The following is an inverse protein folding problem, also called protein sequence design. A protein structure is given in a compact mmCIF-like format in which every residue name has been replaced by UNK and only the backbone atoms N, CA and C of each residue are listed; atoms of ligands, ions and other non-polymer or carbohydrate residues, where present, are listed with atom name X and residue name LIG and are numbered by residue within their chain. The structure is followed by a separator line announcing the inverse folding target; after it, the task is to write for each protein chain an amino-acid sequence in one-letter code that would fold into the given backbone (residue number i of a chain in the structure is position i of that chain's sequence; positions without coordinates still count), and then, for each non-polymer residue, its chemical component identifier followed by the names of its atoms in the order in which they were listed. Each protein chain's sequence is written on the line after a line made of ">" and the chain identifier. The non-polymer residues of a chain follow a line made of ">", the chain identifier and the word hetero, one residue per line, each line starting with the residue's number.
data_IF_383559633757
#
_entry.id   IF_383559633757
#
_cell.length_a   1.000
_cell.length_b   1.000
_cell.length_c   1.000
_cell.angle_alpha   90.00
_cell.angle_beta   90.00
_cell.angle_gamma   90.00
#
_symmetry.space_group_name_H-M   'P 1'
#
loop_
_entity.id
_entity.type
_entity.pdbx_description
1 polymer ?
#
# COMPACT_ATOMS: atom_id res chain seq x y z
N UNK A 1 7.56 21.85 0.70
CA UNK A 1 7.32 21.91 1.59
C UNK A 1 7.56 20.66 2.40
N UNK A 2 7.75 20.51 3.76
CA UNK A 2 8.11 19.87 4.70
C UNK A 2 6.88 18.90 5.04
N UNK A 3 7.15 17.58 4.67
CA UNK A 3 5.94 16.52 4.69
C UNK A 3 6.75 15.47 5.85
N UNK A 4 5.70 14.60 6.56
CA UNK A 4 5.71 13.92 7.97
C UNK A 4 5.68 12.73 6.86
N UNK A 5 7.06 11.83 6.77
CA UNK A 5 7.09 10.09 6.71
C UNK A 5 6.28 9.29 7.59
N UNK A 6 4.80 9.11 8.05
CA UNK A 6 4.55 8.72 8.69
C UNK A 6 4.72 7.00 8.66
N UNK A 7 5.17 6.51 7.28
CA UNK A 7 5.33 5.01 7.32
C UNK A 7 6.85 4.70 7.34
N UNK A 8 7.17 6.04 7.09
CA UNK A 8 8.76 5.48 7.79
C UNK A 8 8.64 5.35 9.34
N UNK A 9 8.15 5.89 9.48
CA UNK A 9 8.38 6.63 11.25
C UNK A 9 7.70 5.25 11.82
N UNK A 10 6.90 5.09 11.55
CA UNK A 10 6.62 3.50 12.08
C UNK A 10 6.63 2.40 11.47
N UNK A 11 7.25 1.54 10.41
CA UNK A 11 8.33 0.61 10.14
C UNK A 11 9.77 0.53 10.99
N UNK A 12 10.11 2.01 11.17
CA UNK A 12 11.17 2.18 12.26
C UNK A 12 10.60 1.40 13.58
N UNK A 13 9.64 2.56 13.98
CA UNK A 13 9.04 1.84 15.72
C UNK A 13 9.11 0.62 15.79
N UNK A 14 8.74 -0.08 14.63
CA UNK A 14 7.98 -1.91 14.62
C UNK A 14 9.20 -2.55 14.61
N UNK A 15 10.15 -2.00 13.64
CA UNK A 15 11.49 -2.37 14.11
C UNK A 15 12.59 -2.39 15.31
N UNK A 16 12.09 -1.53 16.14
CA UNK A 16 12.96 -1.20 17.58
C UNK A 16 12.24 -2.02 19.02
N UNK A 17 10.55 -1.62 18.45
CA UNK A 17 10.23 -1.95 19.56
C UNK A 17 9.67 -3.77 19.27
N UNK A 18 8.83 -4.50 20.53
CA UNK A 18 8.52 -5.54 20.05
C UNK A 18 6.75 -5.20 20.40
N UNK A 19 6.26 -6.17 19.21
CA UNK A 19 4.74 -6.29 18.93
C UNK A 19 4.22 -7.03 20.17
N UNK A 20 4.66 -6.84 21.19
CA UNK A 20 4.05 -8.12 22.07
C UNK A 20 2.90 -7.37 23.02
N UNK A 21 2.28 -6.18 22.24
CA UNK A 21 1.09 -5.82 23.06
C UNK A 21 -0.26 -6.22 22.57
N UNK A 22 -0.76 -6.25 23.66
CA UNK A 22 -2.11 -6.87 23.94
C UNK A 22 -3.24 -6.63 22.99
N UNK A 23 -3.20 -5.21 22.91
CA UNK A 23 -4.23 -3.84 22.26
C UNK A 23 -3.62 -3.41 21.34
N UNK A 24 -3.88 -2.71 20.45
CA UNK A 24 -3.45 -1.67 18.88
C UNK A 24 -3.65 -0.84 19.72
N UNK A 25 -4.21 0.40 21.27
CA UNK A 25 -4.52 1.12 21.60
C UNK A 25 -3.04 1.57 21.90
N UNK A 26 -2.57 0.70 22.94
CA UNK A 26 -1.81 0.82 23.76
C UNK A 26 -0.12 1.05 22.38
N UNK A 27 0.28 0.28 21.65
CA UNK A 27 0.63 0.43 20.27
C UNK A 27 0.82 1.83 20.25
N UNK A 28 -0.29 2.59 19.60
CA UNK A 28 -0.25 3.19 19.22
C UNK A 28 -0.18 4.80 20.22
N UNK A 29 -0.58 4.76 21.15
CA UNK A 29 0.02 5.18 22.51
C UNK A 29 1.17 5.56 22.49
N UNK A 30 2.08 4.11 22.86
CA UNK A 30 3.50 4.03 22.58
C UNK A 30 4.40 4.60 21.53
N UNK A 31 4.00 4.51 20.54
CA UNK A 31 4.42 5.17 19.26
C UNK A 31 4.11 6.36 19.59
N UNK A 32 3.27 7.34 19.98
CA UNK A 32 3.36 8.90 19.97
C UNK A 32 3.73 9.44 20.51
N UNK A 33 4.22 8.69 21.73
CA UNK A 33 5.59 8.71 22.37
C UNK A 33 6.59 9.06 22.26
N UNK A 34 6.87 7.80 21.75
CA UNK A 34 8.26 7.96 21.06
C UNK A 34 8.41 8.75 20.16
N UNK A 35 7.73 9.00 18.86
CA UNK A 35 7.82 10.43 17.83
C UNK A 35 8.35 11.42 19.19
N UNK A 36 7.78 11.84 20.05
CA UNK A 36 8.20 13.21 20.61
C UNK A 36 8.96 12.64 21.52
N UNK A 37 9.93 11.38 21.45
CA UNK A 37 11.36 11.64 22.59
C UNK A 37 12.22 12.43 21.76
N UNK A 38 13.26 13.12 22.80
CA UNK A 38 14.51 14.10 22.13
C UNK A 38 15.38 12.99 21.90
N UNK A 39 16.35 13.56 20.08
CA UNK A 39 17.28 12.89 19.46
C UNK A 39 17.76 13.82 19.30
N UNK A 40 19.38 13.39 19.35
CA UNK A 40 20.17 14.34 19.02
C UNK A 40 19.97 14.46 17.21
N UNK A 41 20.32 16.27 17.18
CA UNK A 41 19.78 16.46 15.61
C UNK A 41 21.38 15.67 15.12
N UNK A 42 21.22 15.54 14.14
CA UNK A 42 22.18 15.44 12.90
C UNK A 42 23.19 16.43 12.49
N UNK A 43 21.88 17.48 12.46
CA UNK A 43 22.82 18.83 11.81
C UNK A 43 23.15 19.89 12.74
N UNK A 44 23.09 19.96 14.02
CA UNK A 44 23.04 20.81 15.21
C UNK A 44 23.82 19.75 16.53
N UNK A 45 24.77 19.82 16.54
CA UNK A 45 25.45 19.32 17.81
C UNK A 45 25.16 19.80 18.98
N UNK A 46 24.20 19.39 20.19
CA UNK A 46 23.79 20.08 21.38
C UNK A 46 22.25 20.11 21.28
N UNK A 47 21.81 20.04 20.33
CA UNK A 47 19.77 20.65 20.45
C UNK A 47 19.32 19.38 20.52
N UNK A 48 18.46 18.39 21.25
CA UNK A 48 17.68 17.23 21.05
C UNK A 48 16.95 17.95 20.67
N UNK A 49 16.09 18.00 19.02
CA UNK A 49 15.17 18.09 18.60
C UNK A 49 13.47 16.36 18.79
N UNK A 50 12.64 16.65 18.73
CA UNK A 50 12.15 15.55 18.39
C UNK A 50 11.88 14.56 17.66
N UNK A 51 11.83 13.39 17.79
CA UNK A 51 12.33 12.13 16.99
C UNK A 51 11.44 12.62 15.58
N UNK A 52 9.45 13.27 15.51
CA UNK A 52 9.14 13.25 14.23
C UNK A 52 9.70 13.79 13.21
N UNK A 53 10.86 14.77 13.74
CA UNK A 53 11.22 16.09 13.05
C UNK A 53 12.50 15.37 12.02
N UNK A 54 13.01 14.17 12.83
CA UNK A 54 14.33 13.26 11.62
C UNK A 54 13.13 12.56 10.38
N UNK A 55 12.08 12.50 10.68
CA UNK A 55 11.18 12.13 9.34
C UNK A 55 10.40 12.88 8.46
N UNK A 56 10.73 14.44 8.66
CA UNK A 56 10.42 15.58 7.16
C UNK A 56 10.96 14.95 6.04
N UNK A 57 10.41 14.73 5.13
CA UNK A 57 10.80 14.75 3.92
C UNK A 57 10.77 15.89 3.12
N UNK A 58 11.58 16.20 2.32
CA UNK A 58 11.38 17.53 1.49
C UNK A 58 10.45 16.73 -0.10
N UNK A 59 9.08 17.26 -0.24
CA UNK A 59 8.54 17.07 -1.55
C UNK A 59 8.19 18.33 -2.14
N UNK A 60 8.91 18.00 -3.16
CA UNK A 60 8.48 19.17 -4.30
C UNK A 60 7.02 18.95 -5.02
N UNK A 61 6.21 19.41 -4.43
CA UNK A 61 4.49 19.50 -5.35
C UNK A 61 5.38 20.38 -6.26
N UNK A 62 6.05 20.44 -7.70
CA UNK A 62 5.81 20.93 -8.81
C UNK A 62 4.39 20.73 -8.94
N UNK A 63 4.14 22.36 -9.58
CA UNK A 63 2.48 22.04 -10.14
C UNK A 63 2.54 20.84 -11.52
N UNK A 64 1.77 20.03 -11.46
CA UNK A 64 2.02 19.09 -12.72
C UNK A 64 0.67 19.93 -13.47
N UNK A 65 2.01 20.57 -14.36
CA UNK A 65 1.37 21.11 -16.06
C UNK A 65 0.51 20.07 -16.32
N UNK A 66 -0.79 20.64 -16.10
CA UNK A 66 -1.65 19.69 -17.28
C UNK A 66 -2.08 19.88 -18.27
N UNK A 67 -1.45 19.31 -18.98
CA UNK A 67 -1.74 19.20 -20.40
C UNK A 67 -3.25 18.41 -20.74
N UNK A 68 -3.58 19.45 -21.52
CA UNK A 68 -4.94 18.71 -21.72
C UNK A 68 -5.19 17.30 -22.38
N UNK A 69 -4.31 16.90 -22.98
CA UNK A 69 -4.41 15.66 -23.56
C UNK A 69 -4.06 14.39 -22.87
N UNK A 70 -3.63 14.59 -21.60
CA UNK A 70 -3.10 13.91 -20.61
C UNK A 70 -3.58 14.03 -18.99
N UNK A 71 -4.65 13.55 -19.14
CA UNK A 71 -5.48 13.08 -17.65
C UNK A 71 -4.77 12.33 -16.90
N UNK A 72 -4.12 12.94 -15.31
CA UNK A 72 -3.21 12.55 -14.76
C UNK A 72 -3.65 12.55 -13.02
N UNK A 73 -4.84 11.58 -12.05
CA UNK A 73 -5.61 11.86 -11.21
C UNK A 73 -5.01 12.32 -10.09
N UNK A 74 -5.44 13.29 -9.48
CA UNK A 74 -4.41 14.06 -8.20
C UNK A 74 -4.87 12.78 -6.74
N UNK A 75 -4.41 11.99 -7.15
CA UNK A 75 -4.38 10.97 -6.10
C UNK A 75 -5.95 10.77 -5.33
N UNK A 76 -6.80 11.42 -5.24
CA UNK A 76 -8.22 12.00 -4.65
C UNK A 76 -9.17 11.07 -5.67
N UNK A 77 -9.05 10.80 -6.89
CA UNK A 77 -9.77 10.11 -7.33
C UNK A 77 -8.84 8.97 -7.78
N UNK A 78 -9.23 7.42 -7.43
CA UNK A 78 -8.53 6.16 -7.68
C UNK A 78 -9.03 6.56 -8.76
N UNK A 79 -7.79 6.43 -10.39
CA UNK A 79 -7.91 6.42 -11.69
C UNK A 79 -9.03 5.22 -11.75
N UNK A 80 -10.26 5.87 -12.20
CA UNK A 80 -11.32 5.10 -12.32
C UNK A 80 -11.50 4.72 -13.87
N UNK A 81 -10.91 3.76 -14.20
CA UNK A 81 -10.81 3.14 -15.35
C UNK A 81 -11.43 1.46 -14.83
N UNK A 82 -11.41 0.86 -13.50
CA UNK A 82 -12.33 -0.13 -13.13
C UNK A 82 -12.78 0.14 -11.99
N UNK A 83 -14.44 0.14 -12.55
CA UNK A 83 -15.58 -0.06 -11.50
C UNK A 83 -15.54 -1.78 -12.32
N UNK A 84 -14.87 -2.48 -11.21
CA UNK A 84 -14.40 -3.82 -11.53
C UNK A 84 -13.96 -4.71 -10.18
N UNK A 85 -14.97 -5.59 -10.03
CA UNK A 85 -13.98 -6.28 -8.60
C UNK A 85 -12.96 -6.87 -8.19
N UNK A 86 -12.77 -7.04 -6.91
CA UNK A 86 -11.07 -7.50 -6.08
C UNK A 86 -10.77 -8.73 -7.11
N UNK A 87 -10.76 -9.16 -8.32
CA UNK A 87 -10.37 -10.38 -8.84
C UNK A 87 -9.46 -9.65 -10.22
N UNK A 88 -8.55 -9.88 -10.49
CA UNK A 88 -7.61 -9.16 -11.53
C UNK A 88 -8.20 -10.97 -12.38
N UNK A 89 -8.73 -11.05 -13.22
CA UNK A 89 -9.30 -12.09 -14.03
C UNK A 89 -8.38 -11.51 -15.14
N UNK A 90 -7.31 -12.05 -15.38
CA UNK A 90 -6.97 -12.05 -16.52
C UNK A 90 -8.14 -12.60 -17.80
N UNK A 91 -8.34 -12.05 -18.51
CA UNK A 91 -9.91 -12.28 -19.68
C UNK A 91 -9.04 -13.13 -20.45
N UNK A 92 -8.40 -14.23 -20.24
CA UNK A 92 -8.19 -15.06 -21.41
C UNK A 92 -9.58 -15.76 -21.92
N UNK A 93 -9.75 -15.60 -22.94
CA UNK A 93 -10.60 -16.20 -24.03
C UNK A 93 -10.78 -17.68 -23.23
N UNK A 94 -11.42 -18.11 -22.32
CA UNK A 94 -11.48 -19.99 -21.71
C UNK A 94 -12.65 -19.81 -21.38
N UNK A 95 -13.12 -20.75 -21.89
CA UNK A 95 -14.10 -21.67 -21.79
C UNK A 95 -14.44 -21.79 -19.86
N UNK A 96 -15.40 -22.17 -18.65
CA UNK A 96 -15.77 -22.23 -17.77
C UNK A 96 -16.44 -23.33 -17.46
N UNK A 97 -15.70 -24.65 -16.62
CA UNK A 97 -16.15 -25.61 -16.30
C UNK A 97 -17.42 -25.53 -15.92
N UNK A 98 -18.46 -26.47 -16.58
CA UNK A 98 -20.06 -26.10 -16.30
C UNK A 98 -20.07 -27.39 -15.07
N UNK A 99 -19.11 -27.77 -14.06
CA UNK A 99 -19.69 -28.57 -12.53
C UNK A 99 -18.88 -27.72 -12.14
N UNK A 100 -17.29 -27.19 -11.70
CA UNK A 100 -16.76 -26.37 -10.90
C UNK A 100 -16.43 -25.14 -11.31
N UNK A 101 -17.45 -24.54 -12.06
CA UNK A 101 -16.90 -22.88 -12.46
C UNK A 101 -15.59 -22.97 -12.59
N UNK A 102 -14.50 -23.66 -12.48
CA UNK A 102 -13.18 -23.31 -12.70
C UNK A 102 -13.12 -22.25 -14.83
N UNK A 103 -11.74 -22.06 -14.35
CA UNK A 103 -11.42 -21.52 -15.95
C UNK A 103 -10.58 -22.26 -16.53
N UNK A 104 -11.30 -22.79 -17.70
CA UNK A 104 -10.23 -23.84 -18.82
C UNK A 104 -9.72 -22.97 -19.62
N UNK A 105 -8.96 -22.86 -20.59
CA UNK A 105 -8.68 -22.97 -21.76
C UNK A 105 -9.48 -23.01 -22.75
N UNK A 106 -10.11 -21.92 -23.59
CA UNK A 106 -10.80 -22.65 -25.00
C UNK A 106 -10.76 -24.33 -25.86
N UNK A 107 -9.50 -24.50 -25.69
CA UNK A 107 -9.32 -26.55 -26.32
C UNK A 107 -9.13 -26.81 -24.97
N UNK A 108 -9.41 -27.28 -23.92
CA UNK A 108 -9.25 -28.19 -23.27
C UNK A 108 -10.32 -29.22 -22.95
N UNK A 109 -10.10 -30.26 -23.31
CA UNK A 109 -11.33 -31.27 -23.53
C UNK A 109 -11.63 -31.91 -22.14
N UNK A 110 -10.93 -31.52 -21.50
CA UNK A 110 -11.10 -31.95 -19.47
C UNK A 110 -10.89 -31.18 -18.86
N UNK A 111 -11.65 -30.83 -17.88
CA UNK A 111 -11.13 -30.58 -16.77
C UNK A 111 -10.17 -30.66 -15.28
N UNK A 112 -9.04 -30.19 -14.99
CA UNK A 112 -7.82 -30.30 -14.62
C UNK A 112 -8.24 -30.47 -13.23
N UNK A 113 -9.24 -30.01 -12.82
CA UNK A 113 -9.71 -29.56 -11.28
C UNK A 113 -10.96 -31.00 -10.94
N UNK A 114 -11.79 -31.00 -11.69
CA UNK A 114 -12.77 -32.39 -11.52
C UNK A 114 -12.93 -33.19 -12.32
N UNK A 115 -11.86 -33.42 -13.56
CA UNK A 115 -11.66 -34.24 -14.18
C UNK A 115 -12.95 -34.75 -15.35
N UNK A 116 -14.00 -33.43 -15.53
CA UNK A 116 -15.63 -33.69 -16.37
C UNK A 116 -14.71 -33.84 -17.61
N UNK A 117 -15.40 -34.32 -18.34
CA UNK A 117 -15.15 -33.71 -19.96
C UNK A 117 -15.92 -32.65 -20.19
N UNK A 118 -15.36 -31.46 -21.08
CA UNK A 118 -15.91 -30.66 -21.41
C UNK A 118 -15.91 -30.59 -23.57
N UNK A 119 -17.54 -31.34 -23.33
CA UNK A 119 -17.70 -31.30 -25.08
C UNK A 119 -17.85 -29.77 -26.18
#
# INVERSE_FOLDING_TARGET
>A
MQVFDGKKAAQEYMSKHTLAFSTPELTLMRFAFWLGDSVPDPNNEGKGIPRMMTFLTEQDFEPVLIDDEKYEPSGAVKSSGLMGNAYTEQKTDGKFCSECGTSLSATAKFCPECGTTQE
#
